data_IF_360991264720
#
_entry.id   IF_360991264720
#
_cell.length_a   1.000
_cell.length_b   1.000
_cell.length_c   1.000
_cell.angle_alpha   90.00
_cell.angle_beta   90.00
_cell.angle_gamma   90.00
#
_symmetry.space_group_name_H-M   'P 1'
#
loop_
_entity.id
_entity.type
_entity.pdbx_description
1 polymer ?
#
# COMPACT_ATOMS: atom_id res chain seq x y z
N UNK A 1 41.05 -13.71 39.40
CA UNK A 1 40.64 -12.83 38.01
C UNK A 1 39.13 -12.85 38.00
N UNK A 2 38.76 -11.75 37.61
CA UNK A 2 36.82 -11.49 38.08
C UNK A 2 36.16 -12.11 36.97
N UNK A 3 35.60 -12.73 37.16
CA UNK A 3 33.99 -13.46 36.58
C UNK A 3 33.31 -13.41 37.36
N UNK A 4 32.80 -12.42 37.78
CA UNK A 4 31.83 -11.65 38.85
C UNK A 4 30.79 -10.87 37.90
N UNK A 5 30.01 -11.43 36.71
CA UNK A 5 29.36 -10.77 36.38
C UNK A 5 27.72 -10.64 36.94
N UNK A 6 27.63 -9.61 37.52
CA UNK A 6 25.50 -10.07 37.49
C UNK A 6 24.77 -10.58 36.75
N UNK A 7 24.17 -12.04 37.21
CA UNK A 7 23.16 -12.18 36.47
C UNK A 7 22.32 -11.24 35.89
N UNK A 8 21.39 -11.96 34.30
CA UNK A 8 20.32 -10.77 34.40
C UNK A 8 19.27 -11.03 35.31
N UNK A 9 19.01 -12.57 35.59
CA UNK A 9 18.12 -12.95 36.48
C UNK A 9 18.20 -12.17 38.08
N UNK A 10 19.32 -11.59 38.64
CA UNK A 10 19.61 -10.88 39.50
C UNK A 10 19.55 -9.47 39.76
N UNK A 11 18.87 -8.72 38.45
CA UNK A 11 18.49 -7.80 38.49
C UNK A 11 17.23 -7.07 39.28
N UNK A 12 16.83 -6.29 39.81
CA UNK A 12 15.70 -5.81 40.41
C UNK A 12 14.75 -5.91 39.25
N UNK A 13 13.69 -5.56 39.58
CA UNK A 13 11.94 -6.27 38.34
C UNK A 13 12.09 -4.54 38.05
N UNK A 14 12.34 -3.51 37.95
CA UNK A 14 12.49 -2.49 37.58
C UNK A 14 13.22 -2.35 36.78
N UNK A 15 14.71 -2.19 36.98
CA UNK A 15 15.78 -2.81 35.52
C UNK A 15 15.16 -3.77 34.52
N UNK A 16 14.76 -5.52 35.50
CA UNK A 16 13.93 -5.66 33.81
C UNK A 16 12.89 -5.74 33.30
N UNK A 17 11.73 -4.78 33.83
CA UNK A 17 11.16 -4.44 33.15
C UNK A 17 11.38 -2.89 32.46
N UNK A 18 12.13 -2.30 32.79
CA UNK A 18 13.07 -1.44 32.03
C UNK A 18 13.43 -2.15 30.19
N UNK A 19 13.96 -2.99 30.63
CA UNK A 19 15.08 -3.61 29.76
C UNK A 19 14.11 -4.08 28.49
N UNK A 20 12.89 -4.63 29.40
CA UNK A 20 11.60 -5.15 28.38
C UNK A 20 10.86 -4.30 27.65
N UNK A 21 10.99 -2.91 28.09
CA UNK A 21 10.30 -2.00 27.73
C UNK A 21 11.24 -1.12 26.42
N UNK A 22 12.81 -1.13 26.46
CA UNK A 22 13.22 -0.85 25.88
C UNK A 22 13.59 -1.65 24.61
N UNK A 23 12.80 -3.18 24.38
CA UNK A 23 13.26 -3.93 22.97
C UNK A 23 12.39 -2.92 21.86
N UNK A 24 13.03 -3.30 20.85
CA UNK A 24 13.30 -2.68 19.18
C UNK A 24 11.93 -2.87 18.99
N UNK A 25 11.54 -3.97 18.86
CA UNK A 25 10.21 -4.79 17.83
C UNK A 25 9.17 -5.75 18.91
N UNK A 26 8.23 -6.17 18.90
CA UNK A 26 7.40 -6.84 19.06
C UNK A 26 7.97 -8.20 19.21
N UNK A 27 8.57 -8.58 17.90
CA UNK A 27 9.17 -10.11 17.72
C UNK A 27 10.47 -10.04 19.36
N UNK A 28 11.06 -9.75 19.31
CA UNK A 28 12.17 -9.41 20.42
C UNK A 28 11.78 -9.26 21.65
N UNK A 29 10.54 -8.43 22.05
CA UNK A 29 9.74 -8.36 23.06
C UNK A 29 10.05 -10.34 23.10
N UNK A 30 8.77 -10.49 22.59
CA UNK A 30 7.91 -12.08 22.64
C UNK A 30 9.37 -13.13 22.55
N UNK A 31 10.24 -12.95 21.98
CA UNK A 31 11.72 -13.80 22.38
C UNK A 31 12.23 -13.22 24.10
N UNK A 32 12.30 -12.56 24.31
CA UNK A 32 12.78 -12.03 25.55
C UNK A 32 11.66 -12.82 26.45
N UNK A 33 10.13 -12.68 26.60
CA UNK A 33 9.71 -12.83 27.32
C UNK A 33 9.04 -14.41 27.20
N UNK A 34 9.74 -15.51 26.30
CA UNK A 34 9.31 -16.78 26.39
C UNK A 34 11.31 -17.47 26.68
N UNK A 35 11.88 -16.11 27.34
CA UNK A 35 13.25 -17.03 27.14
C UNK A 35 13.46 -17.56 28.58
N UNK A 36 12.84 -17.42 29.44
CA UNK A 36 12.52 -18.21 30.74
C UNK A 36 11.73 -17.48 31.79
N UNK A 37 11.48 -17.78 33.10
CA UNK A 37 10.20 -17.57 33.75
C UNK A 37 10.60 -16.03 34.57
N UNK A 38 11.67 -15.52 35.03
CA UNK A 38 12.14 -14.30 35.57
C UNK A 38 12.19 -12.96 34.71
N UNK A 39 12.03 -13.35 33.20
CA UNK A 39 11.85 -12.20 32.45
C UNK A 39 10.53 -12.40 31.98
N UNK A 40 9.67 -13.47 32.04
CA UNK A 40 7.78 -13.74 32.27
C UNK A 40 7.33 -13.25 33.01
N UNK A 41 7.80 -13.17 34.35
CA UNK A 41 7.09 -12.73 35.46
C UNK A 41 7.77 -11.40 35.69
N UNK A 42 8.59 -10.64 35.66
CA UNK A 42 8.72 -8.97 35.01
C UNK A 42 7.91 -8.44 34.37
N UNK A 43 7.82 -9.50 32.83
CA UNK A 43 6.97 -8.58 31.77
C UNK A 43 5.05 -8.48 32.34
N UNK A 44 4.92 -10.28 33.29
CA UNK A 44 3.44 -9.99 33.44
C UNK A 44 2.94 -9.28 34.52
N UNK A 45 4.09 -8.43 35.17
CA UNK A 45 3.69 -7.30 36.19
C UNK A 45 3.70 -5.84 35.47
N UNK A 46 3.72 -5.76 34.46
CA UNK A 46 3.98 -4.88 33.69
C UNK A 46 3.83 -4.41 32.31
N UNK A 47 2.84 -5.74 31.72
CA UNK A 47 2.80 -6.01 30.57
C UNK A 47 2.27 -5.25 29.32
N UNK A 48 1.08 -3.89 30.21
CA UNK A 48 0.53 -2.87 29.33
C UNK A 48 1.37 -1.86 29.50
N UNK A 49 2.46 -1.56 30.39
CA UNK A 49 3.30 -0.28 30.21
C UNK A 49 4.61 -0.99 28.95
N UNK A 50 5.35 -2.06 29.53
CA UNK A 50 6.03 -2.91 28.05
C UNK A 50 5.38 -2.89 26.79
N UNK A 51 4.64 -3.37 26.89
CA UNK A 51 3.85 -2.85 25.24
C UNK A 51 3.36 -1.59 24.95
N UNK A 52 2.80 -1.10 25.88
CA UNK A 52 2.73 0.13 24.84
C UNK A 52 4.23 0.98 24.78
N UNK A 53 5.14 1.31 25.06
CA UNK A 53 6.30 1.26 24.82
C UNK A 53 7.16 0.72 23.61
N UNK A 54 7.09 -0.86 23.39
CA UNK A 54 7.13 -1.25 22.49
C UNK A 54 6.78 -1.28 21.32
N UNK A 55 5.42 -1.25 20.96
CA UNK A 55 4.72 -1.04 19.94
C UNK A 55 5.11 -0.06 19.05
N UNK A 56 5.41 1.54 19.65
CA UNK A 56 6.11 2.57 19.23
C UNK A 56 7.00 2.79 18.54
N UNK A 57 8.45 1.99 18.97
CA UNK A 57 9.64 1.71 18.66
C UNK A 57 9.71 0.86 17.28
N UNK A 58 9.02 0.18 16.53
CA UNK A 58 8.92 -0.34 15.66
C UNK A 58 8.31 0.07 14.51
N UNK A 59 7.85 0.91 14.39
CA UNK A 59 6.97 1.70 13.43
C UNK A 59 7.59 3.45 13.49
N UNK A 60 7.47 3.69 11.80
CA UNK A 60 7.47 5.45 11.91
C UNK A 60 6.69 6.12 12.40
N UNK A 61 6.69 6.93 12.99
CA UNK A 61 5.59 7.74 13.56
C UNK A 61 4.67 7.71 13.13
N UNK A 62 4.96 8.16 11.73
CA UNK A 62 3.80 8.61 10.36
C UNK A 62 3.16 7.29 10.24
N UNK A 63 3.63 6.30 10.70
CA UNK A 63 2.47 5.70 9.93
C UNK A 63 1.76 4.91 11.55
N UNK A 64 1.97 5.35 12.55
CA UNK A 64 1.04 4.46 13.74
C UNK A 64 0.04 4.61 13.98
N UNK A 65 -0.51 6.11 13.47
CA UNK A 65 -2.18 6.27 13.22
C UNK A 65 -2.48 5.07 12.05
N UNK A 66 -2.28 4.65 10.98
CA UNK A 66 -2.65 3.92 9.82
C UNK A 66 -2.63 2.08 10.19
N UNK A 67 -1.51 2.19 11.11
CA UNK A 67 -1.19 0.74 11.83
C UNK A 67 -2.18 0.33 12.97
N UNK A 68 -2.55 1.67 14.15
CA UNK A 68 -3.48 1.30 14.99
C UNK A 68 -4.86 1.28 14.65
N UNK A 69 -5.22 2.22 13.33
CA UNK A 69 -6.62 1.85 12.47
C UNK A 69 -6.95 0.85 11.91
N UNK A 70 -5.73 0.13 11.28
CA UNK A 70 -5.51 -1.00 10.46
C UNK A 70 -6.09 -2.28 11.96
N UNK A 71 -5.58 -1.96 12.60
CA UNK A 71 -5.85 -2.84 13.87
C UNK A 71 -7.07 -2.39 14.69
N UNK A 72 -8.15 -1.57 14.98
CA UNK A 72 -8.79 -1.08 15.50
C UNK A 72 -9.94 -1.50 14.32
N UNK A 73 -9.91 -1.64 13.40
CA UNK A 73 -11.14 -2.34 12.37
C UNK A 73 -10.96 -3.57 12.40
N UNK A 74 -9.91 -4.62 13.11
CA UNK A 74 -10.22 -6.02 12.65
C UNK A 74 -11.49 -6.03 14.11
N UNK A 75 -11.42 -5.54 14.69
CA UNK A 75 -12.39 -5.50 15.57
C UNK A 75 -13.77 -4.82 15.52
N UNK A 76 -14.24 -4.15 14.85
CA UNK A 76 -15.67 -3.70 13.78
C UNK A 76 -16.43 -4.91 13.34
N UNK A 77 -17.26 -5.39 13.77
CA UNK A 77 -18.38 -5.98 13.83
C UNK A 77 -19.73 -5.43 13.08
N UNK A 78 -19.86 -5.23 11.65
CA UNK A 78 -20.72 -5.02 10.63
C UNK A 78 -21.92 -6.10 10.38
N UNK A 79 -22.76 -5.92 11.17
CA UNK A 79 -23.96 -7.49 10.42
C UNK A 79 -24.29 -7.03 9.24
N UNK A 80 -24.37 -8.43 8.74
CA UNK A 80 -24.57 -8.20 6.92
C UNK A 80 -26.16 -7.85 6.94
N UNK A 81 -26.56 -8.04 7.46
CA UNK A 81 -28.03 -7.99 7.49
C UNK A 81 -29.04 -6.54 8.08
N UNK A 82 -28.53 -5.86 8.32
CA UNK A 82 -28.74 -4.40 8.94
C UNK A 82 -29.79 -3.72 7.88
N UNK A 83 -30.71 -3.25 8.63
CA UNK A 83 -31.77 -1.82 8.27
C UNK A 83 -31.20 -0.11 8.24
N UNK A 84 -30.56 -0.54 9.39
CA UNK A 84 -30.15 0.50 9.70
C UNK A 84 -28.50 1.12 8.93
N UNK A 85 -28.34 1.91 8.32
CA UNK A 85 -27.70 2.53 7.12
C UNK A 85 -26.12 2.32 7.77
N UNK A 86 -25.23 1.52 6.96
CA UNK A 86 -24.04 1.56 7.58
C UNK A 86 -23.59 2.28 7.95
N UNK A 87 -23.04 3.20 7.47
CA UNK A 87 -22.47 4.84 7.64
C UNK A 87 -22.84 5.25 9.22
N UNK A 88 -24.08 5.05 9.95
CA UNK A 88 -23.69 5.39 11.43
C UNK A 88 -23.20 4.27 12.43
N UNK A 89 -22.56 2.88 11.91
CA UNK A 89 -22.08 2.26 12.37
C UNK A 89 -20.52 2.08 12.12
N UNK A 90 -20.25 2.89 10.97
CA UNK A 90 -19.08 3.44 10.62
C UNK A 90 -18.26 4.75 11.59
N UNK A 91 -19.16 5.58 11.28
CA UNK A 91 -19.34 6.81 11.51
C UNK A 91 -18.09 7.09 12.74
N UNK A 92 -18.24 6.00 13.82
CA UNK A 92 -17.40 6.85 15.06
C UNK A 92 -16.13 6.18 14.61
N UNK A 93 -15.56 4.96 13.81
CA UNK A 93 -14.48 4.79 13.47
C UNK A 93 -13.69 5.47 12.47
N UNK A 94 -14.57 6.16 11.23
CA UNK A 94 -14.25 7.28 9.99
C UNK A 94 -13.98 8.25 10.77
N UNK A 95 -15.12 9.36 11.56
CA UNK A 95 -14.28 10.43 11.97
C UNK A 95 -13.13 10.65 12.45
N UNK A 96 -12.93 9.68 13.14
CA UNK A 96 -11.24 9.75 14.05
C UNK A 96 -10.28 9.43 13.02
N UNK A 97 -10.63 8.23 12.39
CA UNK A 97 -9.51 7.62 11.38
C UNK A 97 -9.29 9.32 10.45
N UNK A 98 -10.21 9.92 9.73
CA UNK A 98 -10.25 11.11 8.61
C UNK A 98 -9.69 12.33 9.75
N UNK A 99 -10.11 12.50 10.91
CA UNK A 99 -9.31 13.43 11.78
C UNK A 99 -7.72 13.23 11.94
N UNK A 100 -7.05 12.18 11.43
CA UNK A 100 -5.89 11.99 11.87
C UNK A 100 -6.06 11.85 13.65
N UNK A 101 -7.00 11.24 14.74
CA UNK A 101 -6.76 11.40 15.44
C UNK A 101 -6.31 10.00 16.45
N UNK A 102 -4.74 10.19 16.13
CA UNK A 102 -3.29 9.31 16.70
C UNK A 102 -4.11 8.52 18.03
N UNK A 103 -4.97 9.59 18.68
CA UNK A 103 -5.15 9.35 20.18
C UNK A 103 -6.04 8.93 20.24
N UNK A 104 -7.09 8.96 19.93
CA UNK A 104 -8.14 8.37 19.48
C UNK A 104 -8.12 6.62 19.43
N UNK A 105 -7.43 6.17 18.69
CA UNK A 105 -6.74 4.78 18.17
C UNK A 105 -5.51 4.37 18.97
N UNK A 106 -4.76 5.41 19.67
CA UNK A 106 -3.79 4.90 20.71
C UNK A 106 -4.62 4.69 22.49
N UNK A 107 -5.49 5.49 22.89
CA UNK A 107 -6.35 4.96 24.00
C UNK A 107 -7.29 4.00 23.79
N UNK A 108 -7.60 3.65 22.55
CA UNK A 108 -9.15 2.49 22.01
C UNK A 108 -8.03 1.06 22.39
N UNK A 109 -6.62 0.95 22.30
CA UNK A 109 -5.45 -0.07 22.31
C UNK A 109 -5.19 -0.72 23.40
N UNK A 110 -6.13 -2.24 23.59
CA UNK A 110 -5.44 -3.17 24.51
C UNK A 110 -4.11 -3.10 24.46
N UNK A 111 -3.85 -2.71 25.27
CA UNK A 111 -1.66 -2.91 25.48
C UNK A 111 -1.80 -4.08 25.90
N UNK A 112 -1.46 -5.33 25.47
CA UNK A 112 -1.39 -6.40 25.44
C UNK A 112 -0.65 -6.90 24.56
N UNK A 113 0.50 -7.95 24.66
CA UNK A 113 1.37 -8.99 24.04
C UNK A 113 0.64 -9.39 22.64
N UNK A 114 -0.66 -9.96 22.86
CA UNK A 114 -1.45 -10.84 22.30
C UNK A 114 -1.99 -10.09 21.37
N UNK A 115 -2.24 -8.63 21.55
CA UNK A 115 -3.09 -7.95 20.72
C UNK A 115 -1.44 -6.80 19.60
N UNK A 116 -0.49 -6.77 20.57
CA UNK A 116 0.91 -6.55 19.36
C UNK A 116 1.48 -7.56 18.83
N UNK A 117 1.29 -8.90 18.68
CA UNK A 117 1.49 -9.57 18.04
C UNK A 117 0.31 -10.12 16.67
N UNK A 118 -0.69 -9.63 16.86
CA UNK A 118 -1.45 -9.68 16.09
C UNK A 118 -1.08 -8.05 14.65
N UNK A 119 -0.96 -6.88 15.24
CA UNK A 119 0.04 -5.75 14.61
C UNK A 119 0.86 -6.33 14.19
N UNK A 120 2.06 -6.72 14.84
CA UNK A 120 3.25 -7.69 14.10
C UNK A 120 2.74 -8.78 12.83
N UNK A 121 1.91 -9.56 13.23
CA UNK A 121 1.86 -10.21 12.06
C UNK A 121 1.05 -9.42 10.19
N UNK A 122 0.17 -8.50 10.84
CA UNK A 122 -0.38 -7.42 9.86
C UNK A 122 1.07 -6.65 9.22
N UNK A 123 2.09 -6.38 10.02
CA UNK A 123 3.47 -5.79 9.77
C UNK A 123 4.05 -6.23 8.82
N UNK A 124 4.56 -7.83 9.08
CA UNK A 124 4.92 -8.77 8.22
C UNK A 124 4.25 -8.77 6.74
N UNK A 125 2.85 -8.85 6.73
CA UNK A 125 2.59 -8.98 5.71
C UNK A 125 3.23 -7.55 4.83
N UNK A 126 2.60 -6.57 5.67
CA UNK A 126 2.42 -5.15 4.95
C UNK A 126 4.39 -5.21 3.89
N UNK A 127 5.39 -5.29 5.19
CA UNK A 127 6.40 -5.32 4.73
C UNK A 127 7.20 -6.05 3.39
N UNK A 128 6.50 -7.87 3.66
CA UNK A 128 6.30 -8.26 2.15
C UNK A 128 6.31 -7.73 1.55
N UNK A 129 5.04 -7.05 1.05
CA UNK A 129 4.79 -6.49 0.09
C UNK A 129 5.32 -5.22 0.09
N UNK A 130 5.64 -4.17 0.51
CA UNK A 130 6.57 -2.80 0.53
C UNK A 130 7.89 -3.58 -0.92
N UNK A 131 8.40 -4.54 0.17
CA UNK A 131 9.65 -5.24 -0.52
C UNK A 131 9.29 -5.43 -1.64
N UNK A 132 8.38 -6.68 -2.23
CA UNK A 132 7.74 -6.64 -3.41
C UNK A 132 8.01 -5.89 -4.45
N UNK A 133 6.53 -4.75 -4.11
CA UNK A 133 6.47 -4.03 -4.89
C UNK A 133 7.61 -2.70 -5.23
N UNK A 134 8.17 -2.38 -4.07
CA UNK A 134 9.86 -1.50 -4.47
C UNK A 134 10.52 -2.23 -5.38
N UNK A 135 10.50 -4.09 -5.37
CA UNK A 135 11.07 -4.29 -6.31
C UNK A 135 10.75 -4.56 -7.95
N UNK A 136 9.43 -5.35 -7.73
CA UNK A 136 9.07 -5.10 -9.07
C UNK A 136 8.68 -4.31 -9.64
N UNK A 137 8.16 -2.78 -9.11
CA UNK A 137 7.87 -1.57 -9.48
C UNK A 137 8.90 -0.76 -10.44
N UNK A 138 10.48 -0.45 -9.55
CA UNK A 138 11.58 -0.33 -10.00
C UNK A 138 12.33 -0.38 -10.79
N UNK A 139 11.85 -1.79 -11.60
CA UNK A 139 12.55 -3.02 -12.78
C UNK A 139 11.54 -2.40 -14.21
N UNK A 140 10.38 -1.73 -14.08
CA UNK A 140 9.44 -1.22 -14.91
C UNK A 140 10.46 -0.05 -15.47
N UNK A 141 11.03 -0.21 -16.97
CA UNK A 141 11.84 0.44 -17.53
C UNK A 141 11.06 1.64 -17.25
N UNK A 142 11.77 2.70 -16.84
CA UNK A 142 11.32 4.23 -16.99
C UNK A 142 11.20 4.20 -18.31
N UNK A 143 10.20 5.25 -18.73
CA UNK A 143 10.43 5.78 -20.00
C UNK A 143 11.37 5.97 -21.16
N UNK A 144 12.77 6.36 -20.62
CA UNK A 144 13.86 6.64 -20.77
C UNK A 144 14.41 5.35 -21.93
N UNK A 145 14.90 5.67 -22.94
CA UNK A 145 15.22 4.90 -24.23
C UNK A 145 16.63 4.53 -23.85
N UNK A 146 17.28 4.95 -22.53
CA UNK A 146 18.77 4.96 -22.11
C UNK A 146 18.51 3.19 -22.51
N UNK A 147 19.75 3.18 -23.23
CA UNK A 147 20.66 1.66 -22.88
C UNK A 147 21.63 1.44 -21.67
N UNK A 148 21.82 1.81 -20.98
CA UNK A 148 21.95 1.99 -19.73
C UNK A 148 21.30 2.06 -18.35
N UNK A 149 20.73 0.70 -17.81
CA UNK A 149 19.99 0.94 -16.95
C UNK A 149 20.62 1.56 -15.00
N UNK A 150 20.23 3.03 -15.23
CA UNK A 150 20.25 3.50 -14.29
C UNK A 150 20.28 2.69 -12.66
N UNK A 151 21.27 2.92 -12.18
CA UNK A 151 21.56 2.38 -10.56
C UNK A 151 20.17 2.01 -10.21
N UNK A 152 19.56 1.08 -10.49
CA UNK A 152 18.41 1.12 -9.11
C UNK A 152 18.80 1.42 -7.92
N UNK A 153 18.69 2.40 -7.42
CA UNK A 153 18.53 2.76 -6.08
C UNK A 153 17.28 2.39 -5.30
N UNK A 154 17.45 2.27 -4.14
CA UNK A 154 16.49 1.31 -3.27
C UNK A 154 15.43 2.23 -3.30
N UNK A 155 14.41 2.23 -2.48
CA UNK A 155 12.99 3.22 -2.17
C UNK A 155 13.70 4.09 -1.14
N UNK A 156 13.25 5.26 -1.05
CA UNK A 156 13.35 6.39 0.04
C UNK A 156 12.43 5.41 1.19
N UNK A 157 13.10 6.08 2.55
CA UNK A 157 12.01 6.05 3.87
C UNK A 157 10.47 6.33 3.21
N UNK A 158 10.76 7.78 2.29
CA UNK A 158 9.19 8.41 2.62
C UNK A 158 8.39 7.46 1.30
N UNK A 159 9.17 6.47 0.14
CA UNK A 159 8.45 6.11 -0.41
C UNK A 159 8.06 4.88 -0.11
N UNK A 160 8.92 3.80 0.80
CA UNK A 160 8.41 2.77 1.65
C UNK A 160 7.26 3.23 2.14
N UNK A 161 7.49 4.16 3.48
CA UNK A 161 6.13 4.97 4.22
C UNK A 161 4.83 5.19 3.41
N UNK A 162 4.76 5.34 2.14
CA UNK A 162 3.97 5.66 0.97
C UNK A 162 3.16 4.33 0.90
N UNK A 163 3.57 3.65 0.55
CA UNK A 163 3.36 2.15 0.28
C UNK A 163 2.53 1.31 1.35
N UNK A 164 3.74 1.56 2.62
CA UNK A 164 3.28 0.85 3.88
C UNK A 164 1.79 1.71 4.59
N UNK A 165 1.32 3.09 4.28
CA UNK A 165 0.46 3.72 4.37
C UNK A 165 -1.01 3.13 3.22
N UNK A 166 -0.55 2.92 2.11
CA UNK A 166 -1.49 2.56 1.36
C UNK A 166 -1.85 1.18 1.26
N UNK A 167 -1.11 0.29 1.76
CA UNK A 167 -1.45 -1.08 2.32
C UNK A 167 -1.78 -1.20 3.33
N UNK A 168 -1.85 -0.49 4.88
CA UNK A 168 -2.69 -0.69 6.13
C UNK A 168 -3.85 0.22 5.16
N UNK A 169 -4.11 1.29 4.85
CA UNK A 169 -5.56 2.03 3.98
C UNK A 169 -6.17 0.80 4.13
N UNK A 170 -5.60 0.26 2.51
CA UNK A 170 -6.15 -0.89 1.96
C UNK A 170 -6.85 -2.41 3.19
N UNK A 171 -6.00 -2.48 3.93
CA UNK A 171 -6.33 -3.40 4.70
C UNK A 171 -7.47 -3.44 5.87
N UNK A 172 -7.61 -1.77 6.16
CA UNK A 172 -8.44 -1.15 7.21
C UNK A 172 -10.05 -1.50 6.63
N UNK A 173 -10.12 -1.20 4.85
CA UNK A 173 -11.30 -1.65 4.13
C UNK A 173 -11.44 -2.66 3.88
N UNK A 174 -10.31 -3.68 3.54
CA UNK A 174 -11.31 -5.46 4.17
C UNK A 174 -11.65 -5.16 5.08
N UNK A 175 -11.34 -5.18 6.18
CA UNK A 175 -11.90 -5.22 7.80
C UNK A 175 -12.84 -4.46 7.86
N UNK A 176 -13.83 -3.51 7.42
CA UNK A 176 -14.55 -2.71 7.61
C UNK A 176 -15.75 -3.55 6.58
N UNK A 177 -15.14 -4.42 5.77
CA UNK A 177 -16.17 -5.26 4.80
C UNK A 177 -17.58 -4.30 4.18
N UNK A 178 -16.94 -3.13 4.20
CA UNK A 178 -17.61 -2.09 3.41
C UNK A 178 -17.63 -2.21 1.85
N UNK A 179 -18.78 -2.20 0.74
CA UNK A 179 -18.73 -2.77 -0.49
C UNK A 179 -17.56 -1.45 -0.99
N UNK A 180 -16.92 -1.22 -2.07
CA UNK A 180 -15.87 -0.20 -2.62
C UNK A 180 -16.73 1.30 -3.03
N UNK A 181 -17.80 1.11 -3.38
CA UNK A 181 -18.90 2.63 -3.76
C UNK A 181 -18.93 3.18 -2.21
N UNK A 182 -18.55 2.30 -0.96
CA UNK A 182 -18.90 3.29 0.34
C UNK A 182 -17.64 3.64 0.63
N UNK A 183 -16.88 2.85 0.37
CA UNK A 183 -15.40 3.66 0.46
C UNK A 183 -14.82 4.64 -0.56
N UNK A 184 -15.51 4.56 -1.48
CA UNK A 184 -15.39 5.82 -2.53
C UNK A 184 -16.25 6.94 -1.89
N UNK A 185 -17.03 6.76 -1.35
CA UNK A 185 -17.87 7.64 -0.41
C UNK A 185 -16.89 8.74 0.62
N UNK A 186 -16.00 8.25 1.18
CA UNK A 186 -14.95 8.21 1.91
C UNK A 186 -13.79 8.59 1.04
N UNK A 187 -13.54 8.74 -0.21
CA UNK A 187 -12.95 8.90 -1.05
C UNK A 187 -12.53 10.85 -0.84
N UNK A 188 -13.64 11.33 -0.69
CA UNK A 188 -13.17 12.57 -0.94
C UNK A 188 -12.77 13.06 0.11
N UNK A 189 -12.51 12.73 1.14
CA UNK A 189 -11.27 12.93 2.61
C UNK A 189 -10.17 13.18 2.07
N UNK A 190 -9.68 12.37 0.91
CA UNK A 190 -8.14 12.35 0.46
C UNK A 190 -7.83 13.19 -0.85
N UNK A 191 -7.01 13.30 -0.69
CA UNK A 191 -6.19 14.24 -2.16
C UNK A 191 -6.21 12.94 -3.16
N UNK A 192 -6.47 13.15 -4.57
CA UNK A 192 -7.16 12.32 -5.57
C UNK A 192 -5.38 11.54 -5.75
N UNK A 193 -4.39 12.07 -5.71
CA UNK A 193 -3.42 10.72 -5.75
C UNK A 193 -2.90 9.91 -4.29
N UNK A 194 -3.29 10.35 -3.54
CA UNK A 194 -3.57 9.46 -2.53
C UNK A 194 -4.49 8.13 -2.53
N UNK A 195 -5.90 8.50 -3.16
CA UNK A 195 -6.99 7.52 -3.70
C UNK A 195 -6.09 6.57 -4.69
N UNK A 196 -5.19 7.43 -5.86
CA UNK A 196 -4.92 6.16 -6.58
C UNK A 196 -3.61 5.68 -6.17
N UNK A 197 -3.09 6.49 -5.09
CA UNK A 197 -2.01 5.30 -4.24
C UNK A 197 -2.54 4.30 -3.92
N UNK A 198 -3.73 3.81 -3.61
CA UNK A 198 -4.63 3.47 -3.35
C UNK A 198 -4.73 1.83 -4.16
N UNK A 199 -5.25 2.34 -5.27
CA UNK A 199 -5.65 1.79 -6.84
C UNK A 199 -4.44 1.03 -6.86
N UNK A 200 -3.53 1.82 -7.17
CA UNK A 200 -1.48 0.99 -7.37
C UNK A 200 -1.83 -0.28 -6.42
N UNK A 201 -1.87 0.06 -5.05
CA UNK A 201 -2.20 -1.04 -4.12
C UNK A 201 -2.95 -2.36 -4.94
N UNK A 202 -4.26 -2.08 -4.96
CA UNK A 202 -5.16 -2.78 -5.36
C UNK A 202 -4.65 -3.78 -6.42
N UNK A 203 -4.79 -3.04 -7.73
CA UNK A 203 -3.81 -3.10 -8.88
C UNK A 203 -3.03 -4.47 -8.81
N UNK A 204 -1.79 -3.99 -7.99
CA UNK A 204 -0.97 -5.03 -7.94
C UNK A 204 -1.13 -6.75 -6.83
N UNK A 205 -1.88 -6.46 -6.26
CA UNK A 205 -2.13 -7.38 -5.21
C UNK A 205 -3.45 -8.60 -5.76
N UNK A 206 -4.45 -7.70 -7.24
CA UNK A 206 -5.42 -8.18 -7.73
C UNK A 206 -4.05 -9.47 -8.95
N UNK A 207 -2.88 -8.75 -9.43
CA UNK A 207 -2.28 -9.41 -9.90
C UNK A 207 -1.33 -10.51 -9.58
N UNK A 208 -0.98 -9.67 -8.17
CA UNK A 208 -0.18 -11.24 -7.57
C UNK A 208 -1.31 -12.32 -7.29
N UNK A 209 -2.46 -12.11 -6.51
CA UNK A 209 -3.06 -12.97 -6.51
C UNK A 209 -4.03 -13.89 -7.96
N UNK A 210 -4.11 -12.89 -8.86
CA UNK A 210 -4.59 -13.64 -9.89
C UNK A 210 -3.20 -14.81 -10.35
N UNK A 211 -1.73 -14.45 -10.81
CA UNK A 211 -0.70 -15.37 -10.82
C UNK A 211 -0.57 -16.33 -10.23
N UNK A 212 -1.65 -16.98 -8.95
CA UNK A 212 -0.81 -17.50 -8.31
C UNK A 212 -2.36 -18.45 -8.43
N UNK A 213 -3.47 -18.08 -8.70
CA UNK A 213 -4.74 -18.98 -8.84
C UNK A 213 -4.79 -19.51 -10.83
N UNK A 214 -4.10 -18.33 -11.16
CA UNK A 214 -4.18 -19.04 -12.75
C UNK A 214 -2.90 -19.78 -12.87
N UNK A 215 -1.81 -20.36 -11.57
CA UNK A 215 -1.39 -21.37 -12.28
C UNK A 215 -0.74 -23.08 -12.63
N UNK A 216 -0.83 -23.09 -13.71
CA UNK A 216 -1.45 -24.48 -14.07
C UNK A 216 -1.13 -26.08 -13.46
N UNK A 217 -0.19 -25.45 -12.25
CA UNK A 217 -0.56 -26.70 -11.39
C UNK A 217 -1.38 -26.38 -10.51
N UNK A 218 -2.05 -25.77 -10.40
CA UNK A 218 -3.39 -25.61 -9.52
C UNK A 218 -4.18 -25.89 -10.29
N UNK A 219 -4.61 -26.04 -11.28
CA UNK A 219 -6.12 -26.08 -12.45
C UNK A 219 -6.15 -27.62 -12.12
N UNK A 220 -5.45 -28.89 -12.36
CA UNK A 220 -5.61 -30.16 -12.05
C UNK A 220 -6.34 -30.41 -10.75
N UNK A 221 -6.32 -29.68 -9.82
CA UNK A 221 -6.50 -30.15 -8.24
C UNK A 221 -7.83 -28.87 -8.06
N UNK A 222 -7.55 -28.25 -8.87
CA UNK A 222 -9.60 -26.58 -8.34
C UNK A 222 -10.56 -27.72 -8.13
N UNK A 223 -11.27 -27.04 -6.80
CA UNK A 223 -12.98 -27.18 -6.58
C UNK A 223 -13.43 -27.26 -7.68
N UNK A 224 -14.73 -27.71 -8.51
CA UNK A 224 -15.31 -28.02 -9.21
C UNK A 224 -16.17 -26.78 -9.73
N UNK A 225 -16.43 -25.74 -8.52
CA UNK A 225 -17.27 -24.71 -9.03
C UNK A 225 -15.57 -23.32 -8.94
N UNK A 226 -15.20 -23.62 -8.97
CA UNK A 226 -13.45 -23.13 -10.00
C UNK A 226 -13.52 -22.97 -11.18
N UNK A 227 -13.49 -24.52 -11.76
CA UNK A 227 -13.14 -25.13 -13.03
C UNK A 227 -14.36 -24.47 -13.63
N UNK A 228 -15.54 -24.21 -13.64
CA UNK A 228 -16.75 -23.53 -14.34
C UNK A 228 -17.40 -22.31 -14.29
N UNK A 229 -15.99 -21.51 -13.64
CA UNK A 229 -16.16 -19.97 -13.53
C UNK A 229 -15.22 -19.54 -14.61
N UNK A 230 -13.69 -20.42 -14.56
CA UNK A 230 -12.93 -20.38 -14.89
C UNK A 230 -13.12 -20.00 -16.44
N UNK A 231 -13.07 -19.13 -17.17
CA UNK A 231 -12.88 -18.27 -18.58
C UNK A 231 -12.38 -17.16 -18.27
N UNK A 232 -11.11 -16.82 -19.48
CA UNK A 232 -10.44 -15.53 -19.36
C UNK A 232 -10.94 -14.28 -19.95
N UNK A 233 -12.36 -14.63 -20.28
CA UNK A 233 -13.14 -13.81 -20.56
C UNK A 233 -14.56 -13.35 -19.32
N UNK A 234 -14.36 -14.10 -18.86
CA UNK A 234 -15.45 -14.10 -17.58
C UNK A 234 -15.04 -13.24 -16.86
N UNK A 235 -16.12 -12.24 -16.12
CA UNK A 235 -16.15 -11.89 -15.02
C UNK A 235 -15.90 -11.88 -13.88
N UNK A 236 -16.72 -13.39 -13.71
CA UNK A 236 -16.72 -14.17 -12.84
C UNK A 236 -15.60 -15.24 -11.61
N UNK A 237 -14.74 -15.14 -12.20
CA UNK A 237 -13.15 -15.66 -12.23
C UNK A 237 -12.46 -14.29 -11.76
N UNK A 238 -12.96 -13.08 -12.26
CA UNK A 238 -12.01 -11.46 -11.71
C UNK A 238 -12.70 -11.57 -10.09
N UNK A 239 -14.00 -11.64 -10.09
CA UNK A 239 -14.32 -11.97 -8.93
C UNK A 239 -14.12 -12.55 -8.13
N UNK A 240 -13.81 -13.27 -8.25
CA UNK A 240 -13.30 -14.43 -7.39
C UNK A 240 -12.04 -14.35 -6.69
N UNK A 241 -10.79 -13.72 -7.75
CA UNK A 241 -9.79 -12.96 -7.00
C UNK A 241 -10.17 -11.97 -6.36
N UNK A 242 -11.18 -11.27 -6.55
CA UNK A 242 -11.53 -10.20 -6.07
C UNK A 242 -11.74 -10.39 -4.50
N UNK A 243 -12.92 -11.50 -4.31
CA UNK A 243 -13.28 -12.35 -3.37
C UNK A 243 -11.53 -12.22 -2.25
N UNK A 244 -10.67 -13.18 -3.26
CA UNK A 244 -9.43 -13.41 -2.12
C UNK A 244 -8.52 -12.13 -2.07
N UNK A 245 -8.62 -11.14 -2.62
CA UNK A 245 -8.28 -10.01 -2.64
C UNK A 245 -8.76 -9.26 -1.31
N UNK A 246 -10.24 -9.42 -1.21
CA UNK A 246 -10.62 -8.82 -0.19
C UNK A 246 -10.72 -9.28 1.43
N UNK A 247 -10.39 -10.69 1.77
CA UNK A 247 -10.05 -11.19 2.55
C UNK A 247 -8.61 -10.30 3.54
N UNK A 248 -7.67 -9.38 2.66
CA UNK A 248 -6.79 -8.60 3.23
C UNK A 248 -5.15 -9.49 3.46
N UNK A 249 -4.27 -8.47 3.59
CA UNK A 249 -2.88 -8.80 3.48
C UNK A 249 -2.88 -9.78 3.87
N UNK A 250 -2.69 -10.54 5.07
CA UNK A 250 -2.72 -11.56 5.56
C UNK A 250 -2.50 -12.85 4.53
N UNK A 251 -3.86 -12.87 4.16
CA UNK A 251 -4.17 -13.88 2.44
C UNK A 251 -3.87 -13.64 2.11
N UNK A 252 -4.02 -12.35 1.49
CA UNK A 252 -2.90 -12.28 -0.40
C UNK A 252 -1.76 -13.02 0.32
N UNK A 253 -0.72 -12.69 1.29
CA UNK A 253 0.68 -12.51 1.54
C UNK A 253 0.54 -14.62 2.12
N UNK A 254 -0.48 -15.35 2.17
CA UNK A 254 -0.15 -16.79 2.54
C UNK A 254 -0.08 -17.40 1.25
N UNK A 255 -1.09 -16.41 -0.12
CA UNK A 255 -1.07 -16.92 -1.40
C UNK A 255 0.64 -16.59 -1.80
N UNK A 256 0.89 -15.55 -1.65
CA UNK A 256 2.10 -15.08 -2.34
C UNK A 256 3.08 -15.67 -2.16
N UNK A 257 3.11 -16.33 -0.71
CA UNK A 257 4.74 -17.01 -0.27
C UNK A 257 4.62 -19.02 -0.90
N UNK A 258 4.66 -18.98 -2.17
CA UNK A 258 3.99 -19.92 -2.40
C UNK A 258 5.93 -20.40 -2.94
N UNK A 259 5.97 -21.70 -2.37
CA UNK A 259 6.82 -23.08 -3.14
C UNK A 259 6.53 -24.11 -3.13
N UNK A 260 7.06 -25.17 -4.26
CA UNK A 260 5.87 -26.10 -4.53
C UNK A 260 4.99 -26.94 -3.41
N UNK A 261 5.98 -27.06 -2.08
CA UNK A 261 5.15 -27.93 -1.32
C UNK A 261 3.65 -27.05 -0.55
N UNK A 262 3.25 -25.96 -0.81
CA UNK A 262 2.31 -24.87 -0.64
C UNK A 262 0.86 -25.30 -1.14
N UNK A 263 1.10 -26.04 -2.47
CA UNK A 263 -0.10 -26.28 -3.23
C UNK A 263 -1.50 -26.63 -2.47
N UNK A 264 -0.98 -27.98 -1.56
CA UNK A 264 -2.45 -28.45 -1.49
C UNK A 264 -2.83 -27.85 -0.37
N UNK A 265 -2.07 -26.58 0.42
CA UNK A 265 -2.84 -25.68 1.75
C UNK A 265 -3.59 -24.63 0.72
N UNK A 266 -3.13 -24.29 -0.57
CA UNK A 266 -3.68 -23.69 -1.00
C UNK A 266 -5.20 -24.07 -1.18
N UNK A 267 -5.47 -25.39 -2.18
CA UNK A 267 -6.28 -26.14 -2.36
C UNK A 267 -7.41 -26.42 -1.08
N UNK A 268 -7.02 -26.37 -0.05
CA UNK A 268 -7.55 -26.39 1.05
C UNK A 268 -8.40 -25.11 1.23
N UNK A 269 -7.22 -23.97 1.54
CA UNK A 269 -8.05 -22.42 1.62
C UNK A 269 -9.17 -22.49 0.41
N UNK A 270 -8.94 -22.78 -0.96
CA UNK A 270 -9.83 -22.90 -2.03
C UNK A 270 -11.22 -23.64 -2.19
N UNK A 271 -10.80 -25.01 -1.28
CA UNK A 271 -12.39 -25.80 -0.56
C UNK A 271 -13.14 -25.45 -0.14
N UNK A 272 -12.53 -24.51 0.82
CA UNK A 272 -13.14 -23.79 1.94
C UNK A 272 -13.59 -22.56 2.21
N UNK A 273 -13.04 -21.95 0.61
CA UNK A 273 -14.22 -20.91 0.57
C UNK A 273 -15.64 -21.10 0.06
N UNK A 274 -16.87 -20.36 0.58
CA UNK A 274 -18.15 -20.46 0.19
C UNK A 274 -18.29 -20.00 -1.40
N UNK A 275 -19.19 -20.52 -1.97
CA UNK A 275 -19.89 -20.62 -3.07
C UNK A 275 -20.32 -19.20 -3.75
N UNK A 276 -20.36 -19.01 -4.90
CA UNK A 276 -20.29 -17.36 -5.05
C UNK A 276 -21.04 -16.76 -5.32
N UNK A 277 -22.28 -16.77 -4.46
CA UNK A 277 -23.52 -15.66 -4.26
C UNK A 277 -22.87 -15.15 -3.63
N UNK A 278 -21.81 -15.23 -2.67
CA UNK A 278 -21.50 -13.68 -1.45
C UNK A 278 -20.37 -13.46 -1.91
N UNK A 279 -19.77 -13.46 -3.19
CA UNK A 279 -18.48 -12.49 -3.84
C UNK A 279 -19.15 -10.94 -3.61
N UNK A 280 -18.47 -10.60 -2.38
CA UNK A 280 -18.69 -9.25 -2.31
C UNK A 280 -17.95 -8.46 -3.22
N UNK A 281 -18.83 -7.34 -4.32
CA UNK A 281 -18.24 -6.85 -5.03
C UNK A 281 -17.23 -5.59 -4.86
N UNK A 282 -15.86 -6.17 -4.43
CA UNK A 282 -14.90 -5.29 -3.44
C UNK A 282 -14.20 -4.33 -4.70
N UNK A 283 -14.74 -4.84 -5.81
CA UNK A 283 -14.61 -3.55 -6.56
C UNK A 283 -15.30 -4.26 -8.27
N UNK A 284 -17.07 -4.32 -7.82
CA UNK A 284 -17.46 -3.79 -8.96
C UNK A 284 -16.85 -2.96 -9.56
N UNK A 285 -16.77 -2.81 -11.35
CA UNK A 285 -16.43 -1.38 -11.72
C UNK A 285 -17.81 -1.21 -12.20
N UNK A 286 -18.51 -0.61 -10.87
CA UNK A 286 -19.84 -0.37 -10.67
C UNK A 286 -20.02 1.08 -12.20
N UNK A 287 -20.58 0.61 -12.92
CA UNK A 287 -20.98 1.74 -13.71
C UNK A 287 -21.98 3.00 -13.62
N UNK A 288 -22.25 2.76 -12.47
CA UNK A 288 -23.04 3.49 -11.77
C UNK A 288 -22.62 4.51 -10.72
N UNK A 289 -21.07 4.92 -10.44
CA UNK A 289 -20.22 5.75 -10.19
C UNK A 289 -20.63 6.46 -11.25
N UNK A 290 -20.75 6.42 -12.55
CA UNK A 290 -21.44 7.54 -13.62
C UNK A 290 -22.67 7.75 -13.06
N UNK A 291 -22.34 8.43 -12.33
CA UNK A 291 -23.79 9.98 -12.24
C UNK A 291 -23.71 10.44 -13.63
N UNK A 292 -24.61 11.03 -13.75
CA UNK A 292 -24.56 11.72 -14.95
C UNK A 292 -23.25 12.51 -15.44
N UNK A 293 -22.80 12.44 -16.46
CA UNK A 293 -20.90 12.95 -16.88
C UNK A 293 -21.60 14.34 -16.75
N UNK A 294 -21.54 14.78 -15.78
CA UNK A 294 -21.13 16.71 -15.92
C UNK A 294 -19.62 16.39 -16.67
N UNK A 295 -19.61 17.32 -17.88
CA UNK A 295 -18.74 17.60 -18.12
C UNK A 295 -18.09 18.56 -17.49
N UNK A 296 -16.99 17.88 -16.78
CA UNK A 296 -15.87 18.34 -16.00
C UNK A 296 -14.80 18.95 -16.57
N UNK A 297 -14.52 20.03 -16.75
CA UNK A 297 -12.96 20.69 -18.03
C UNK A 297 -12.32 19.11 -17.23
N UNK A 298 -11.09 19.51 -18.23
CA UNK A 298 -10.33 18.42 -17.96
C UNK A 298 -9.04 19.62 -17.14
N UNK A 299 -8.77 18.74 -16.29
CA UNK A 299 -7.52 19.22 -15.38
C UNK A 299 -6.50 20.37 -15.76
N UNK A 300 -6.05 20.69 -16.51
CA UNK A 300 -4.99 21.77 -17.37
C UNK A 300 -6.30 22.61 -17.87
N UNK A 301 -7.20 23.12 -17.62
CA UNK A 301 -8.11 24.39 -17.85
C UNK A 301 -8.71 24.51 -16.28
N UNK A 302 -8.32 23.97 -15.15
CA UNK A 302 -8.74 24.50 -14.15
C UNK A 302 -8.06 25.51 -13.63
N UNK A 303 -8.72 26.66 -13.19
CA UNK A 303 -8.60 27.88 -12.61
C UNK A 303 -8.21 27.65 -11.27
N UNK A 304 -7.64 28.60 -10.10
CA UNK A 304 -7.74 28.78 -8.69
C UNK A 304 -8.94 28.07 -7.87
N UNK A 305 -10.05 28.59 -8.77
CA UNK A 305 -11.44 28.18 -7.51
C UNK A 305 -11.80 26.68 -8.02
N UNK A 306 -11.23 26.07 -9.18
CA UNK A 306 -11.87 24.92 -9.67
C UNK A 306 -11.00 24.12 -8.75
N UNK A 307 -9.54 24.11 -8.16
CA UNK A 307 -8.43 23.54 -7.90
C UNK A 307 -9.12 23.59 -6.32
N UNK A 308 -9.34 24.65 -5.64
CA UNK A 308 -10.16 24.84 -4.27
C UNK A 308 -11.39 23.74 -4.36
N UNK A 309 -12.51 23.64 -5.33
CA UNK A 309 -13.37 23.17 -5.61
C UNK A 309 -13.31 21.66 -5.80
N UNK A 310 -12.61 21.19 -6.14
CA UNK A 310 -11.97 19.83 -6.94
C UNK A 310 -11.34 19.26 -6.68
N UNK A 311 -9.88 19.85 -6.02
CA UNK A 311 -8.85 18.93 -5.55
C UNK A 311 -9.22 19.21 -4.11
N UNK A 312 -9.28 17.91 -3.23
CA UNK A 312 -9.12 18.12 -1.55
C UNK A 312 -7.67 18.21 -1.24
N UNK A 313 -7.36 18.67 -0.02
CA UNK A 313 -6.08 18.91 0.12
C UNK A 313 -5.64 17.51 0.83
N UNK A 314 -4.16 17.16 0.72
CA UNK A 314 -4.01 16.13 1.01
C UNK A 314 -4.27 15.72 2.49
N UNK A 315 -4.68 14.36 2.68
CA UNK A 315 -5.04 14.49 4.18
C UNK A 315 -4.00 13.64 4.87
N UNK A 316 -2.77 13.36 4.58
CA UNK A 316 -1.29 13.10 5.30
C UNK A 316 -0.70 13.81 4.64
N UNK A 317 0.10 15.07 5.34
CA UNK A 317 1.41 16.44 4.68
C UNK A 317 2.58 15.36 4.20
N UNK A 318 2.60 15.01 3.16
CA UNK A 318 3.72 14.40 2.48
C UNK A 318 4.48 15.49 2.21
N UNK A 319 6.26 15.32 3.02
CA UNK A 319 6.92 16.44 2.49
C UNK A 319 7.73 16.44 1.31
N UNK A 320 7.25 15.76 0.04
CA UNK A 320 7.79 15.60 -1.53
C UNK A 320 6.40 15.45 -1.82
N UNK A 321 6.56 16.31 -3.22
CA UNK A 321 5.79 16.70 -3.92
C UNK A 321 5.63 15.76 -5.11
N UNK A 322 6.42 14.49 -5.39
CA UNK A 322 6.22 14.02 -6.05
C UNK A 322 4.40 12.89 -6.48
N UNK A 323 4.52 12.66 -5.98
CA UNK A 323 3.41 12.13 -5.82
C UNK A 323 2.03 13.01 -6.59
N UNK A 324 1.77 14.20 -6.17
CA UNK A 324 0.96 14.92 -6.77
C UNK A 324 1.10 15.46 -8.03
N UNK A 325 2.41 15.50 -8.32
CA UNK A 325 3.43 16.15 -9.47
C UNK A 325 2.71 15.04 -10.92
N UNK A 326 3.31 14.24 -10.35
CA UNK A 326 2.89 12.45 -11.59
C UNK A 326 1.62 12.14 -11.57
N UNK A 327 1.04 12.77 -10.69
CA UNK A 327 -0.62 12.51 -10.94
C UNK A 327 -1.17 13.52 -11.47
N UNK A 328 -0.86 15.18 -11.30
CA UNK A 328 -1.39 15.28 -12.15
C UNK A 328 -0.78 15.76 -13.37
N UNK A 329 1.04 15.04 -14.28
CA UNK A 329 1.04 14.91 -15.43
C UNK A 329 0.25 13.75 -15.82
N UNK A 330 -0.07 12.81 -15.02
CA UNK A 330 -1.05 11.90 -15.93
C UNK A 330 -2.25 11.86 -16.04
N UNK A 331 -2.59 12.69 -15.16
CA UNK A 331 -4.20 13.74 -14.99
C UNK A 331 -4.35 14.31 -15.97
N UNK A 332 -3.83 15.42 -16.63
CA UNK A 332 -3.52 16.37 -17.93
C UNK A 332 -4.52 16.75 -18.46
N UNK A 333 -4.88 15.64 -19.42
CA UNK A 333 -5.93 15.70 -19.88
C UNK A 333 -7.04 15.58 -19.98
N UNK A 334 -7.43 15.09 -18.76
CA UNK A 334 -8.34 13.68 -18.13
C UNK A 334 -9.88 15.07 -16.88
N UNK A 335 -10.80 14.58 -16.94
CA UNK A 335 -11.90 15.15 -15.99
C UNK A 335 -11.80 14.51 -15.05
N UNK A 336 -12.41 14.99 -14.18
CA UNK A 336 -12.71 15.09 -12.57
C UNK A 336 -12.90 13.51 -12.38
N UNK A 337 -13.45 12.79 -13.09
CA UNK A 337 -14.27 11.20 -13.14
C UNK A 337 -12.97 10.60 -13.44
N UNK A 338 -11.88 10.89 -14.21
CA UNK A 338 -10.66 9.83 -14.55
C UNK A 338 -9.87 10.36 -13.51
N UNK A 339 -9.32 11.62 -12.21
CA UNK A 339 -8.67 11.65 -11.87
C UNK A 339 -7.83 10.47 -10.71
N UNK A 340 -9.03 9.42 -10.46
CA UNK A 340 -8.72 8.06 -9.24
C UNK A 340 -9.60 6.83 -10.09
N UNK A 341 -8.39 6.15 -10.37
CA UNK A 341 -9.18 4.47 -10.88
C UNK A 341 -9.55 4.65 -12.34
N UNK A 342 -9.14 5.58 -13.08
CA UNK A 342 -9.12 5.30 -14.75
C UNK A 342 -8.55 4.53 -15.06
N UNK A 343 -9.36 3.69 -15.97
CA UNK A 343 -8.85 2.22 -16.78
C UNK A 343 -7.68 2.80 -17.73
N UNK A 344 -7.56 4.22 -17.93
CA UNK A 344 -6.27 4.72 -19.05
C UNK A 344 -5.10 4.63 -18.04
N UNK A 345 -5.09 4.76 -16.73
CA UNK A 345 -3.82 4.26 -15.41
C UNK A 345 -3.65 3.25 -15.61
N UNK A 346 -4.10 2.33 -15.98
CA UNK A 346 -3.60 1.15 -15.84
C UNK A 346 -2.01 0.41 -15.52
N UNK A 347 -1.70 1.08 -17.17
CA UNK A 347 0.08 0.49 -17.06
C UNK A 347 1.07 1.77 -16.76
N UNK A 348 0.62 2.72 -16.05
CA UNK A 348 0.75 3.83 -14.68
C UNK A 348 1.30 2.95 -13.67
N UNK A 349 -0.21 2.01 -13.08
CA UNK A 349 -0.20 1.47 -11.72
C UNK A 349 0.62 0.17 -11.73
N UNK A 350 1.08 -0.26 -12.64
CA UNK A 350 2.00 -1.28 -12.68
C UNK A 350 3.21 -1.19 -12.22
N UNK A 351 3.76 0.16 -12.44
CA UNK A 351 5.17 1.00 -11.76
C UNK A 351 4.64 1.57 -10.71
N UNK A 352 3.17 1.70 -9.66
CA UNK A 352 3.16 2.51 -8.63
C UNK A 352 3.13 3.89 -8.59
N UNK A 353 2.88 4.49 -10.34
CA UNK A 353 3.59 5.80 -10.57
C UNK A 353 3.23 7.23 -9.30
N UNK A 354 2.11 7.02 -8.97
CA UNK A 354 2.05 8.02 -8.04
C UNK A 354 3.09 7.71 -6.04
N UNK A 355 3.46 6.64 -5.86
CA UNK A 355 4.62 6.33 -4.82
C UNK A 355 5.88 6.76 -4.73
N UNK A 356 6.63 7.56 -5.63
CA UNK A 356 7.81 7.50 -5.78
C UNK A 356 7.99 9.41 -5.07
N UNK A 357 9.16 9.43 -5.02
CA UNK A 357 9.80 10.98 -4.43
C UNK A 357 10.00 11.89 -6.05
N UNK A 358 10.08 13.20 -5.43
CA UNK A 358 10.07 13.78 -6.88
C UNK A 358 11.26 13.87 -7.50
N UNK A 359 12.35 13.86 -7.19
CA UNK A 359 13.51 13.21 -7.29
C UNK A 359 13.58 12.09 -7.64
N UNK A 360 12.88 11.09 -8.02
CA UNK A 360 12.80 9.66 -8.80
C UNK A 360 12.36 9.75 -9.63
N UNK A 361 10.93 10.20 -9.80
CA UNK A 361 10.29 10.77 -11.08
C UNK A 361 11.39 11.77 -12.07
N UNK A 362 11.61 12.52 -11.22
CA UNK A 362 13.35 13.53 -12.11
C UNK A 362 13.84 12.83 -12.82
N UNK A 363 14.85 12.50 -12.00
CA UNK A 363 15.52 10.97 -12.68
C UNK A 363 15.35 10.01 -13.69
N UNK A 364 13.80 9.31 -13.55
CA UNK A 364 13.57 8.60 -14.82
C UNK A 364 12.98 9.98 -15.87
N UNK A 365 12.71 11.20 -15.65
CA UNK A 365 12.48 12.08 -16.86
C UNK A 365 10.99 11.54 -17.32
N UNK A 366 10.17 11.26 -16.38
CA UNK A 366 8.63 11.06 -16.96
C UNK A 366 8.46 12.58 -17.27
N UNK A 367 8.48 13.69 -16.64
CA UNK A 367 7.41 14.73 -16.83
C UNK A 367 7.98 15.67 -17.71
N UNK A 368 9.20 15.18 -18.70
CA UNK A 368 9.53 15.65 -20.02
C UNK A 368 8.98 15.40 -20.75
N UNK A 369 8.00 14.11 -21.10
CA UNK A 369 7.96 13.40 -21.95
C UNK A 369 6.28 13.66 -22.19
N UNK A 370 5.98 14.00 -23.33
CA UNK A 370 4.61 14.33 -23.88
C UNK A 370 3.74 13.30 -23.99
N UNK A 371 3.11 13.20 -22.90
CA UNK A 371 1.70 11.91 -22.69
C UNK A 371 1.44 11.23 -24.19
N UNK A 372 1.42 9.99 -24.77
CA UNK A 372 1.05 9.87 -26.51
C UNK A 372 -0.50 9.48 -25.53
N UNK A 373 -1.54 9.90 -26.46
CA UNK A 373 -2.95 9.42 -25.71
C UNK A 373 -2.60 7.61 -25.81
N UNK A 374 -3.33 6.94 -25.39
CA UNK A 374 -4.13 5.25 -24.51
C UNK A 374 -3.73 4.25 -26.05
N UNK A 375 -4.28 4.85 -27.06
CA UNK A 375 -4.90 4.58 -28.06
C UNK A 375 -3.81 4.03 -29.32
N UNK A 376 -2.75 4.20 -28.69
CA UNK A 376 -1.53 3.41 -29.00
C UNK A 376 -0.42 2.93 -28.78
N UNK A 377 -0.48 2.42 -27.22
CA UNK A 377 0.45 2.05 -26.47
C UNK A 377 0.37 0.94 -26.35
N UNK A 378 -0.47 0.28 -26.63
CA UNK A 378 -0.38 -1.87 -27.03
C UNK A 378 0.28 -2.33 -28.03
N UNK A 379 0.42 -1.54 -29.28
CA UNK A 379 1.02 -2.30 -30.58
C UNK A 379 2.44 -1.48 -30.91
N UNK A 380 3.10 -0.58 -29.58
CA UNK A 380 4.61 0.04 -29.51
C UNK A 380 5.05 -0.76 -28.70
N UNK A 381 4.98 -1.43 -27.90
CA UNK A 381 5.84 -2.35 -27.24
C UNK A 381 7.30 -2.78 -27.60
N UNK A 382 7.03 -2.79 -29.60
CA UNK A 382 7.72 -3.53 -29.91
C UNK A 382 8.02 -2.29 -31.16
N UNK A 383 8.61 -1.55 -31.09
CA UNK A 383 9.92 -0.84 -32.02
C UNK A 383 10.91 0.23 -30.91
N UNK A 384 12.26 0.48 -31.44
CA UNK A 384 12.97 1.57 -30.53
C UNK A 384 13.09 2.70 -31.71
N UNK A 385 11.94 3.60 -32.07
CA UNK A 385 12.56 4.65 -33.08
C UNK A 385 10.94 6.12 -32.43
N UNK A 386 11.77 6.32 -30.96
CA UNK A 386 11.30 8.09 -30.45
C UNK A 386 13.05 8.60 -30.14
N UNK A 387 13.53 9.48 -31.06
CA UNK A 387 14.91 9.56 -30.62
C UNK A 387 14.90 10.41 -29.40
N UNK A 388 15.97 10.00 -28.22
CA UNK A 388 16.58 10.48 -27.15
C UNK A 388 16.04 12.42 -27.01
N UNK A 389 15.30 13.01 -26.42
CA UNK A 389 15.34 14.40 -25.65
C UNK A 389 16.64 14.81 -25.57
N UNK A 390 17.38 15.47 -26.93
CA UNK A 390 18.27 16.55 -26.64
C UNK A 390 18.72 17.00 -25.32
N UNK A 391 20.36 17.05 -25.11
CA UNK A 391 20.20 18.13 -23.65
C UNK A 391 19.89 19.51 -23.74
N UNK A 392 19.49 19.82 -24.81
CA UNK A 392 18.62 21.22 -24.98
C UNK A 392 17.21 21.05 -23.87
N UNK A 393 16.25 20.01 -24.30
CA UNK A 393 14.94 19.37 -24.00
C UNK A 393 14.74 19.66 -22.45
N UNK A 394 16.46 19.65 -21.67
CA UNK A 394 15.45 19.61 -20.06
C UNK A 394 15.95 20.91 -19.41
N UNK A 395 14.78 21.84 -18.68
CA UNK A 395 14.62 22.78 -18.34
C UNK A 395 16.00 23.20 -17.80
N UNK A 396 16.26 24.30 -17.49
CA UNK A 396 17.45 24.68 -16.57
C UNK A 396 17.30 24.15 -15.17
N UNK A 397 16.20 24.12 -14.27
CA UNK A 397 16.19 23.91 -13.09
C UNK A 397 16.46 22.13 -13.06
N UNK A 398 16.09 21.24 -13.92
CA UNK A 398 16.61 19.86 -14.03
C UNK A 398 17.96 19.94 -14.26
N UNK A 399 18.16 20.82 -15.23
CA UNK A 399 19.53 20.40 -14.97
C UNK A 399 20.60 20.77 -13.85
N UNK A 400 20.06 21.93 -13.09
CA UNK A 400 20.91 22.48 -11.84
C UNK A 400 20.26 21.10 -11.10
N UNK A 401 19.70 20.75 -10.92
CA UNK A 401 19.38 20.04 -9.48
C UNK A 401 20.21 18.61 -10.14
N UNK A 402 19.98 17.92 -11.44
CA UNK A 402 20.55 16.87 -11.72
C UNK A 402 22.26 16.97 -11.36
N UNK A 403 22.78 18.48 -11.69
CA UNK A 403 24.49 18.76 -11.28
C UNK A 403 24.31 18.55 -9.55
N UNK A 404 22.96 19.26 -8.98
CA UNK A 404 23.38 19.13 -7.43
C UNK A 404 23.46 17.47 -6.63
N UNK A 405 23.10 16.74 -7.26
CA UNK A 405 23.10 15.27 -7.07
C UNK A 405 23.95 14.86 -6.92
N UNK A 406 24.79 14.83 -8.79
CA UNK A 406 26.33 14.46 -8.89
C UNK A 406 27.17 15.00 -8.38
N UNK A 407 26.99 16.62 -7.45
CA UNK A 407 27.72 16.26 -6.58
C UNK A 407 27.69 16.12 -5.43
N UNK A 408 26.56 15.32 -4.92
CA UNK A 408 26.75 14.86 -3.64
C UNK A 408 26.67 13.36 -3.43
N UNK A 409 26.83 12.70 -4.74
CA UNK A 409 26.90 11.42 -4.89
C UNK A 409 28.35 11.22 -5.09
N UNK A 410 29.22 12.50 -5.03
CA UNK A 410 30.88 12.26 -5.36
C UNK A 410 31.21 11.66 -7.01
N UNK A 411 29.84 12.20 -8.01
CA UNK A 411 30.64 11.54 -9.30
C UNK A 411 30.44 12.74 -10.24
N UNK A 412 31.36 13.05 -10.98
CA UNK A 412 31.85 14.04 -11.76
C UNK A 412 30.70 14.28 -12.97
N UNK A 413 30.79 15.48 -13.33
CA UNK A 413 30.09 15.98 -14.24
C UNK A 413 30.60 16.14 -15.15
N UNK A 414 29.77 14.98 -16.22
CA UNK A 414 29.92 14.84 -18.16
C UNK A 414 30.14 15.76 -18.53
N UNK A 415 31.01 15.98 -19.55
CA UNK A 415 31.27 17.59 -20.31
C UNK A 415 30.51 17.51 -21.57
N UNK A 416 29.15 17.29 -21.49
CA UNK A 416 28.18 16.92 -22.55
C UNK A 416 27.31 17.55 -21.71
N UNK A 417 26.92 18.18 -21.15
CA UNK A 417 25.86 18.57 -20.57
C UNK A 417 24.97 20.41 -20.94
#
# INVERSE_FOLDING_TARGET
MAQGGIQLEELPLELLQAILAAAPDIRTLEAAVMTGPCLYNAFKGAEQIIVHSVVPHQFDADLLHDVLAAHASSKINIPSNTDDSPYKLLEPFMVPYHARDQHHFYASMEWSLSQALLINQLDEAVQYFVDRIATEALYIPSTSDSETPAPVTPPSRTERNRISRSLYRFHTYCNLKVGWSKIMAYSEYFAPWENEQLYCIYEFLFIAVKRVLDDPKLHSNWPHHISKIYNPKNQAFDNYILFHVSLGLIHARRLALHTERHLQQIVRVLRDTPDLEQCLNFLDRDPYSSGPKQYTRPLNTFNAEDEANHIPQPWYRDPDSGPEDIWRWASHDGGKEDFVGSTVQIPLRRWVYVMWDRWRIDEWSVLIKQRLPPFQSWELIAWPQLGEPTPEDRTPQMKERLLARRRRLGLKPDQNW
#
